data_IF_463200425246
#
_entry.id   IF_463200425246
#
_cell.length_a   1.000
_cell.length_b   1.000
_cell.length_c   1.000
_cell.angle_alpha   90.00
_cell.angle_beta   90.00
_cell.angle_gamma   90.00
#
_symmetry.space_group_name_H-M   'P 1'
#
loop_
_entity.id
_entity.type
_entity.pdbx_description
1 polymer ?
#
# COMPACT_ATOMS: atom_id res chain seq x y z
N UNK A 1 17.89 24.94 13.89
CA UNK A 1 17.31 23.81 14.40
C UNK A 1 17.19 22.74 13.27
N UNK A 2 17.86 21.97 12.85
CA UNK A 2 17.80 21.04 11.16
C UNK A 2 16.59 19.97 11.55
N UNK A 3 16.13 19.57 10.50
CA UNK A 3 15.14 18.20 10.79
C UNK A 3 15.38 17.33 11.31
N UNK A 4 16.97 17.00 11.19
CA UNK A 4 17.23 16.05 11.88
C UNK A 4 17.44 15.78 13.28
N UNK A 5 17.16 16.54 13.94
CA UNK A 5 17.21 17.11 15.41
C UNK A 5 15.23 16.73 15.39
N UNK A 6 14.56 17.52 14.63
CA UNK A 6 13.74 17.42 15.21
C UNK A 6 12.80 15.72 14.88
N UNK A 7 13.07 15.01 13.69
CA UNK A 7 13.12 13.61 13.74
C UNK A 7 13.55 12.63 14.21
N UNK A 8 14.85 13.17 15.27
CA UNK A 8 14.96 12.67 16.36
C UNK A 8 14.70 12.79 17.86
N UNK A 9 13.96 13.69 17.67
CA UNK A 9 13.23 14.18 19.27
C UNK A 9 11.78 13.16 18.98
N UNK A 10 10.78 13.14 17.16
CA UNK A 10 9.89 12.49 17.40
C UNK A 10 10.12 11.24 17.16
N UNK A 11 10.84 10.36 17.45
CA UNK A 11 11.35 8.77 16.94
C UNK A 11 12.63 8.37 17.41
N UNK A 12 13.57 9.16 18.37
CA UNK A 12 13.90 8.61 19.56
C UNK A 12 13.70 8.42 20.72
N UNK A 13 13.89 6.68 21.06
CA UNK A 13 13.14 6.04 21.96
C UNK A 13 14.72 6.02 23.12
N UNK A 14 15.02 7.38 23.65
CA UNK A 14 16.08 8.13 23.97
C UNK A 14 16.19 9.28 24.85
N UNK A 15 15.29 9.57 25.39
CA UNK A 15 15.06 11.34 25.96
C UNK A 15 14.74 10.77 27.53
N UNK A 16 14.82 11.74 28.42
CA UNK A 16 14.78 11.14 29.71
C UNK A 16 13.27 11.03 30.38
N UNK A 17 12.21 10.31 30.37
CA UNK A 17 10.87 10.41 31.09
C UNK A 17 10.44 11.61 31.41
N UNK A 18 11.37 12.25 32.25
CA UNK A 18 10.87 13.08 32.95
C UNK A 18 10.94 14.47 32.64
N UNK A 19 11.84 14.58 31.59
CA UNK A 19 11.46 15.68 30.63
C UNK A 19 10.56 15.95 29.45
N UNK A 20 9.42 15.60 29.69
CA UNK A 20 8.67 16.06 28.21
C UNK A 20 7.97 17.42 28.77
N UNK A 21 8.39 18.12 28.38
CA UNK A 21 7.30 19.79 28.23
C UNK A 21 6.48 19.18 28.05
N UNK A 22 5.07 20.02 28.28
CA UNK A 22 3.44 19.42 28.01
C UNK A 22 3.66 19.94 26.48
N UNK A 23 3.05 19.64 25.89
CA UNK A 23 3.12 19.91 24.62
C UNK A 23 2.79 21.04 24.26
N UNK A 24 3.25 22.53 23.63
CA UNK A 24 2.86 23.82 23.62
C UNK A 24 1.65 24.05 22.38
N UNK A 25 0.22 24.31 22.97
CA UNK A 25 -0.47 24.25 22.01
C UNK A 25 0.05 25.40 20.94
N UNK A 26 0.17 26.25 21.19
CA UNK A 26 1.17 27.20 20.14
C UNK A 26 2.22 26.74 19.05
N UNK A 27 3.09 26.27 19.89
CA UNK A 27 3.78 25.30 18.84
C UNK A 27 2.92 24.40 17.92
N UNK A 28 2.39 23.26 18.35
CA UNK A 28 1.63 22.52 17.69
C UNK A 28 0.36 22.91 16.53
N UNK A 29 0.33 24.47 16.87
CA UNK A 29 -0.69 25.33 15.90
C UNK A 29 0.34 25.79 14.68
N UNK A 30 1.94 25.64 15.20
CA UNK A 30 2.62 26.62 14.27
C UNK A 30 2.79 25.30 12.57
N UNK A 31 3.49 24.31 13.87
CA UNK A 31 3.68 23.18 13.04
C UNK A 31 2.40 22.61 11.86
N UNK A 32 0.97 22.80 12.41
CA UNK A 32 0.43 22.47 11.58
C UNK A 32 0.03 23.43 9.98
N UNK A 33 0.22 24.79 10.67
CA UNK A 33 0.28 25.76 9.49
C UNK A 33 1.73 25.64 8.73
N UNK A 34 2.60 25.04 9.29
CA UNK A 34 3.65 25.06 8.19
C UNK A 34 3.61 23.47 7.62
N UNK A 35 2.94 22.32 7.82
CA UNK A 35 2.69 21.18 6.86
C UNK A 35 1.37 21.64 6.07
N UNK A 36 0.52 22.33 6.33
CA UNK A 36 -0.45 22.91 5.37
C UNK A 36 0.05 23.57 4.32
N UNK A 37 1.28 24.66 4.46
CA UNK A 37 1.90 25.25 3.34
C UNK A 37 3.14 24.78 2.47
N UNK A 38 3.86 23.49 3.17
CA UNK A 38 4.01 22.76 2.77
C UNK A 38 3.88 21.80 1.70
N UNK A 39 2.63 21.26 2.13
CA UNK A 39 1.73 20.48 1.33
C UNK A 39 1.26 21.08 -0.02
N UNK A 40 0.46 22.30 0.29
CA UNK A 40 -0.36 22.86 -0.64
C UNK A 40 1.21 23.52 -2.13
N UNK A 41 2.42 23.64 -1.77
CA UNK A 41 3.61 24.28 -2.35
C UNK A 41 3.73 22.93 -3.49
N UNK A 42 3.65 21.70 -2.18
CA UNK A 42 4.17 20.31 -3.06
C UNK A 42 3.20 20.06 -4.08
N UNK A 43 2.02 20.24 -3.70
CA UNK A 43 0.84 20.15 -4.79
C UNK A 43 0.90 21.09 -5.87
N UNK A 44 1.51 22.06 -5.99
CA UNK A 44 1.49 23.34 -6.96
C UNK A 44 2.84 22.91 -7.85
N UNK A 45 3.71 22.65 -7.52
CA UNK A 45 4.98 21.98 -7.89
C UNK A 45 5.11 20.90 -8.72
N UNK A 46 3.90 19.62 -7.96
CA UNK A 46 3.52 18.42 -8.06
C UNK A 46 2.66 18.70 -9.93
N UNK A 47 1.80 19.37 -9.96
CA UNK A 47 0.63 19.87 -11.25
C UNK A 47 1.62 20.27 -12.01
N UNK A 48 2.82 21.26 -11.61
CA UNK A 48 3.44 21.68 -12.82
C UNK A 48 4.20 20.90 -13.54
N UNK A 49 4.92 19.82 -12.69
CA UNK A 49 5.70 19.10 -12.99
C UNK A 49 4.93 17.66 -13.88
N UNK A 50 3.67 17.53 -13.54
CA UNK A 50 2.31 16.55 -14.14
C UNK A 50 2.64 17.12 -15.51
N UNK A 51 2.07 18.72 -15.86
CA UNK A 51 1.81 19.68 -16.76
C UNK A 51 3.00 18.96 -17.80
N UNK A 52 4.46 19.44 -17.50
CA UNK A 52 5.58 19.45 -18.15
C UNK A 52 5.58 17.86 -18.75
N UNK A 53 5.15 16.77 -18.21
CA UNK A 53 5.61 15.61 -18.14
C UNK A 53 4.85 15.36 -19.55
N UNK A 54 3.40 15.43 -19.06
CA UNK A 54 2.25 15.43 -20.31
C UNK A 54 2.98 15.84 -21.44
N UNK A 55 2.87 17.57 -21.47
CA UNK A 55 3.56 17.93 -22.49
C UNK A 55 4.82 17.14 -23.13
N UNK A 56 6.11 16.68 -22.47
CA UNK A 56 7.18 16.22 -22.95
C UNK A 56 6.70 14.52 -23.90
N UNK A 57 5.94 14.19 -22.83
CA UNK A 57 5.49 12.88 -23.77
C UNK A 57 4.58 12.70 -24.85
N UNK A 58 3.49 14.15 -25.01
CA UNK A 58 2.87 14.41 -26.27
C UNK A 58 4.07 14.25 -27.47
N UNK A 59 4.94 15.21 -26.95
CA UNK A 59 6.03 15.65 -28.40
C UNK A 59 7.09 14.69 -28.13
N UNK A 60 7.55 13.71 -27.33
CA UNK A 60 7.99 12.35 -27.49
C UNK A 60 7.48 11.64 -28.46
N UNK A 61 6.03 11.29 -28.07
CA UNK A 61 5.41 10.27 -29.33
C UNK A 61 4.91 10.94 -30.57
N UNK A 62 4.84 12.17 -30.89
CA UNK A 62 4.56 12.78 -32.05
C UNK A 62 5.61 12.69 -33.20
N UNK A 63 7.10 12.88 -31.91
CA UNK A 63 8.66 12.33 -32.92
C UNK A 63 8.71 11.33 -33.22
N UNK A 64 8.66 9.94 -31.92
CA UNK A 64 8.78 8.97 -32.24
C UNK A 64 7.55 8.55 -33.63
N UNK A 65 6.76 8.55 -34.06
CA UNK A 65 5.69 7.95 -34.24
C UNK A 65 5.48 8.70 -35.68
N UNK A 66 6.30 9.74 -36.16
CA UNK A 66 7.05 10.66 -37.55
C UNK A 66 8.18 9.95 -37.88
N UNK A 67 8.87 9.61 -36.66
CA UNK A 67 10.13 8.69 -37.15
C UNK A 67 9.69 7.18 -38.24
N UNK A 68 8.69 6.96 -37.62
CA UNK A 68 7.67 5.37 -37.86
C UNK A 68 7.60 5.69 -38.94
N UNK A 69 6.66 6.61 -39.29
CA UNK A 69 5.62 6.67 -40.46
C UNK A 69 6.71 6.87 -41.54
N UNK A 70 7.99 7.15 -41.67
CA UNK A 70 9.31 7.44 -42.56
C UNK A 70 8.98 9.30 -42.84
N UNK A 71 8.35 10.34 -42.07
CA UNK A 71 7.91 11.31 -42.55
C UNK A 71 8.89 12.02 -42.25
N UNK A 72 10.40 11.83 -41.94
CA UNK A 72 11.47 12.24 -41.44
C UNK A 72 13.05 12.60 -42.67
N UNK A 73 13.23 13.17 -43.30
CA UNK A 73 14.16 12.76 -44.11
C UNK A 73 15.47 12.53 -43.28
N UNK A 74 16.68 11.63 -44.21
CA UNK A 74 17.73 10.82 -43.79
C UNK A 74 18.41 11.67 -43.22
N UNK A 75 18.91 12.90 -43.23
CA UNK A 75 19.27 14.20 -42.53
C UNK A 75 19.10 14.72 -41.09
N UNK A 76 17.28 14.91 -41.32
CA UNK A 76 17.05 15.08 -39.88
C UNK A 76 16.57 13.72 -38.97
N UNK A 77 16.69 12.66 -39.70
CA UNK A 77 15.95 11.56 -38.85
C UNK A 77 17.26 11.69 -37.04
N UNK A 78 18.61 11.59 -37.50
CA UNK A 78 19.46 11.40 -36.48
C UNK A 78 19.16 12.59 -35.42
N UNK A 79 18.90 14.16 -35.49
CA UNK A 79 18.66 15.13 -34.92
C UNK A 79 17.26 14.80 -34.24
N UNK A 80 16.46 14.14 -34.98
CA UNK A 80 15.05 13.61 -34.48
C UNK A 80 15.43 12.95 -32.88
N UNK A 81 15.88 11.46 -33.66
CA UNK A 81 16.35 10.91 -32.41
C UNK A 81 17.09 11.08 -31.39
N UNK A 82 18.04 11.98 -31.19
CA UNK A 82 18.53 12.62 -29.80
C UNK A 82 17.65 13.27 -29.12
N UNK A 83 16.31 14.02 -29.92
CA UNK A 83 15.49 14.78 -29.36
C UNK A 83 14.90 14.13 -28.92
N UNK A 84 14.25 12.64 -29.05
CA UNK A 84 13.79 11.49 -28.79
C UNK A 84 14.32 11.09 -27.39
N UNK A 85 15.68 10.73 -27.79
CA UNK A 85 17.03 10.18 -26.27
C UNK A 85 16.60 11.31 -25.42
N UNK A 86 16.78 12.67 -25.57
CA UNK A 86 16.66 13.74 -24.39
C UNK A 86 15.74 13.96 -23.78
N UNK A 87 14.74 13.77 -24.90
CA UNK A 87 12.86 13.95 -24.20
C UNK A 87 12.98 12.48 -23.52
N UNK A 88 12.99 11.26 -23.20
CA UNK A 88 13.20 10.26 -22.81
C UNK A 88 13.91 10.37 -21.51
N UNK A 89 15.09 10.60 -21.35
CA UNK A 89 15.82 11.27 -20.05
C UNK A 89 14.99 12.13 -18.93
N UNK A 90 14.20 12.97 -19.63
CA UNK A 90 13.96 14.39 -19.05
C UNK A 90 12.53 13.50 -18.51
N UNK A 91 12.02 13.18 -19.14
CA UNK A 91 10.52 11.98 -18.53
C UNK A 91 10.73 11.34 -17.41
N UNK A 92 11.69 10.73 -17.79
CA UNK A 92 12.04 9.88 -16.62
C UNK A 92 12.75 10.28 -14.96
N UNK A 93 13.38 11.68 -15.55
CA UNK A 93 13.75 12.86 -14.57
C UNK A 93 12.42 13.10 -13.83
N UNK A 94 11.62 13.55 -14.43
CA UNK A 94 10.10 14.57 -14.14
C UNK A 94 9.15 13.25 -13.43
N UNK A 95 9.47 11.89 -13.98
CA UNK A 95 7.92 11.02 -13.12
C UNK A 95 9.06 10.62 -11.79
N UNK A 96 10.33 10.42 -11.72
CA UNK A 96 10.96 10.40 -9.98
C UNK A 96 10.74 11.65 -9.24
N UNK A 97 10.76 12.87 -10.14
CA UNK A 97 10.12 14.11 -8.46
C UNK A 97 8.29 13.97 -8.62
N UNK A 98 7.85 13.57 -9.47
CA UNK A 98 6.01 13.33 -8.95
C UNK A 98 6.06 11.83 -8.23
N UNK A 99 7.16 11.03 -7.99
CA UNK A 99 7.40 10.23 -7.06
C UNK A 99 7.17 10.86 -5.68
N UNK A 100 8.53 11.70 -5.52
CA UNK A 100 8.54 12.42 -4.51
C UNK A 100 8.22 13.07 -4.30
N UNK A 101 7.68 13.72 -4.79
CA UNK A 101 6.46 15.17 -4.18
C UNK A 101 5.05 14.39 -3.65
N UNK A 102 4.51 13.12 -4.19
CA UNK A 102 3.74 12.21 -3.78
C UNK A 102 4.00 11.74 -2.14
N UNK A 103 5.36 11.42 -2.28
CA UNK A 103 5.79 10.72 -1.20
C UNK A 103 5.78 12.06 -0.23
N UNK A 104 6.44 12.74 -0.42
CA UNK A 104 6.65 14.28 0.23
C UNK A 104 5.18 14.45 1.13
N UNK A 105 3.82 14.64 0.10
CA UNK A 105 2.46 15.35 0.61
C UNK A 105 2.06 14.35 1.27
N UNK A 106 2.03 12.67 1.25
CA UNK A 106 1.38 11.49 1.77
C UNK A 106 2.25 11.52 3.54
N UNK A 107 3.50 12.10 3.60
CA UNK A 107 3.87 12.31 4.92
C UNK A 107 3.63 12.98 5.35
N UNK A 108 3.51 14.60 4.71
CA UNK A 108 3.21 15.43 5.38
C UNK A 108 1.83 15.58 6.10
N UNK A 109 1.04 14.89 5.24
CA UNK A 109 -0.66 14.54 5.74
C UNK A 109 -0.21 13.58 6.63
N UNK A 110 -0.06 12.51 7.06
CA UNK A 110 -0.12 11.73 7.64
C UNK A 110 0.71 12.45 9.45
N UNK A 111 1.80 13.23 9.19
CA UNK A 111 2.23 14.26 10.19
C UNK A 111 1.12 15.12 10.80
N UNK A 112 0.34 15.51 9.77
CA UNK A 112 -0.87 16.40 10.12
C UNK A 112 -1.86 15.47 10.78
N UNK A 113 -2.17 14.46 10.65
CA UNK A 113 -3.30 13.08 10.73
C UNK A 113 -3.13 12.95 12.48
N UNK A 114 -1.18 12.70 12.81
CA UNK A 114 -0.75 12.29 14.30
C UNK A 114 -1.11 13.70 15.00
N UNK A 115 -0.75 14.63 14.31
CA UNK A 115 -0.75 15.90 15.40
C UNK A 115 -2.19 15.94 15.90
N UNK A 116 -3.05 16.15 14.79
CA UNK A 116 -4.76 16.10 15.24
C UNK A 116 -4.54 15.04 16.06
N UNK A 117 -4.66 14.31 15.96
CA UNK A 117 -4.66 12.95 16.85
C UNK A 117 -4.03 13.38 18.44
N UNK A 118 -3.04 13.64 18.42
CA UNK A 118 -2.23 14.07 20.29
C UNK A 118 -3.43 15.06 20.64
N UNK A 119 -3.46 16.04 19.56
CA UNK A 119 -4.75 17.38 19.82
C UNK A 119 -5.78 16.70 20.32
N UNK A 120 -6.25 15.81 20.13
CA UNK A 120 -7.73 15.76 20.79
C UNK A 120 -7.29 14.41 21.65
N UNK A 121 -6.41 13.44 21.76
CA UNK A 121 -5.87 12.90 22.79
C UNK A 121 -5.74 13.99 23.92
N UNK A 122 -5.19 15.03 23.81
CA UNK A 122 -5.09 15.43 25.04
C UNK A 122 -6.08 16.21 25.39
N UNK A 123 -7.33 16.58 24.34
CA UNK A 123 -8.32 16.82 25.01
C UNK A 123 -9.20 16.12 25.79
N UNK A 124 -9.11 15.23 25.39
CA UNK A 124 -9.83 13.96 26.39
C UNK A 124 -9.09 13.70 27.85
N UNK A 125 -8.13 14.63 27.83
CA UNK A 125 -7.63 14.32 29.29
C UNK A 125 -6.23 12.75 29.47
N UNK A 126 -6.51 12.35 28.46
CA UNK A 126 -5.59 11.48 27.92
C UNK A 126 -3.80 11.44 27.62
N UNK A 127 -3.21 11.88 29.24
CA UNK A 127 -2.03 12.78 29.40
C UNK A 127 -1.07 11.41 28.88
N UNK A 128 -0.37 11.71 28.19
CA UNK A 128 1.13 10.67 28.11
C UNK A 128 1.32 9.67 28.99
N UNK A 129 1.46 9.79 30.40
CA UNK A 129 1.92 9.28 31.58
C UNK A 129 0.83 8.38 31.59
N UNK A 130 -0.61 8.42 31.49
CA UNK A 130 -1.17 7.97 31.70
C UNK A 130 -1.25 7.15 30.83
N UNK A 131 -1.33 7.02 29.51
CA UNK A 131 -1.32 6.15 28.84
C UNK A 131 0.36 4.87 28.84
N UNK A 132 1.53 5.41 29.03
CA UNK A 132 2.81 4.90 29.75
C UNK A 132 2.48 4.19 31.27
N UNK A 133 1.99 4.45 31.88
CA UNK A 133 1.17 4.03 33.38
C UNK A 133 0.36 2.29 32.79
N UNK A 134 -0.30 3.01 32.25
CA UNK A 134 -1.27 1.62 31.79
C UNK A 134 -0.22 0.54 30.66
N UNK A 135 0.21 0.94 29.95
CA UNK A 135 1.13 0.32 29.38
C UNK A 135 2.41 -0.60 30.48
N UNK A 136 2.75 -0.25 31.24
CA UNK A 136 3.65 -1.11 32.64
C UNK A 136 2.91 -1.45 33.42
N UNK A 137 1.17 -1.78 33.55
CA UNK A 137 0.22 -2.38 34.04
C UNK A 137 0.11 -3.69 33.09
N UNK A 138 -0.11 -2.99 32.30
CA UNK A 138 -0.21 -4.30 30.98
C UNK A 138 1.13 -4.92 30.61
N UNK A 139 1.95 -4.57 30.68
CA UNK A 139 3.39 -5.49 30.58
C UNK A 139 3.42 -6.46 31.76
N UNK A 140 3.29 -5.75 32.90
CA UNK A 140 3.32 -6.85 33.98
C UNK A 140 2.13 -7.82 34.80
N UNK A 141 1.21 -7.43 34.02
CA UNK A 141 -0.17 -8.03 34.21
C UNK A 141 -0.15 -9.47 33.05
N UNK A 142 0.47 -9.32 32.09
CA UNK A 142 1.18 -10.13 30.86
C UNK A 142 2.29 -11.02 31.32
N UNK A 143 3.40 -10.42 31.94
CA UNK A 143 3.92 -11.51 32.92
C UNK A 143 4.21 -12.33 33.77
N UNK A 144 3.12 -11.94 34.96
CA UNK A 144 2.40 -12.68 35.86
C UNK A 144 1.56 -13.66 35.27
N UNK A 145 0.65 -13.12 33.60
CA UNK A 145 0.02 -14.57 33.40
C UNK A 145 0.58 -15.41 32.47
N UNK A 146 1.83 -14.76 32.01
CA UNK A 146 2.72 -16.02 31.47
C UNK A 146 3.30 -16.55 32.58
N UNK A 147 3.82 -16.61 33.84
CA UNK A 147 4.07 -16.72 35.16
C UNK A 147 3.12 -17.69 35.39
N UNK A 148 2.00 -17.94 35.25
CA UNK A 148 1.12 -18.09 35.65
C UNK A 148 0.70 -19.39 34.96
N UNK A 149 1.00 -19.50 33.64
CA UNK A 149 1.16 -20.36 32.29
C UNK A 149 2.04 -21.35 32.88
N UNK A 150 3.16 -20.68 32.73
CA UNK A 150 4.28 -21.59 33.40
C UNK A 150 4.47 -22.42 34.61
N UNK A 151 3.96 -21.84 35.27
CA UNK A 151 3.66 -22.67 36.69
C UNK A 151 2.36 -24.06 36.80
N UNK A 152 1.63 -23.28 36.04
CA UNK A 152 0.69 -24.10 35.69
C UNK A 152 1.00 -25.68 35.18
N UNK A 153 1.67 -24.81 33.96
CA UNK A 153 2.37 -26.22 33.11
C UNK A 153 3.00 -27.06 33.74
N UNK A 154 3.76 -26.62 34.91
CA UNK A 154 5.37 -27.37 35.60
C UNK A 154 3.78 -28.27 36.45
N UNK A 155 3.20 -27.44 37.10
CA UNK A 155 2.77 -28.22 38.18
C UNK A 155 1.65 -29.53 37.49
N UNK A 156 0.98 -29.23 36.06
CA UNK A 156 0.43 -30.34 35.56
C UNK A 156 1.74 -31.54 35.32
N UNK A 157 3.09 -31.29 35.09
CA UNK A 157 4.06 -31.96 34.93
C UNK A 157 4.28 -32.09 33.14
N UNK A 158 3.67 -31.62 32.33
CA UNK A 158 3.54 -31.60 31.28
C UNK A 158 5.38 -31.44 30.90
N UNK A 159 6.29 -31.15 30.95
CA UNK A 159 7.55 -30.90 30.54
C UNK A 159 7.41 -31.46 28.96
N UNK A 160 6.60 -31.75 28.62
CA UNK A 160 6.51 -32.07 26.87
C UNK A 160 5.36 -31.81 26.04
N UNK A 161 5.62 -30.57 25.87
CA UNK A 161 4.52 -30.23 24.44
C UNK A 161 3.30 -29.95 25.15
N UNK A 162 2.51 -28.40 24.71
CA UNK A 162 1.05 -28.63 24.50
C UNK A 162 0.22 -29.94 24.61
N UNK A 163 0.74 -30.95 23.54
CA UNK A 163 0.08 -31.54 22.67
C UNK A 163 0.19 -33.01 23.53
N UNK A 164 -0.73 -33.86 24.00
CA UNK A 164 -0.68 -35.18 24.52
C UNK A 164 0.29 -36.04 22.51
N UNK A 165 0.40 -37.14 23.08
CA UNK A 165 0.96 -38.07 22.58
C UNK A 165 0.45 -38.23 21.07
N UNK A 166 -0.66 -38.70 21.27
CA UNK A 166 -1.55 -38.98 20.10
C UNK A 166 -2.12 -37.70 19.42
N UNK A 167 -1.76 -36.58 19.91
CA UNK A 167 -1.94 -34.94 18.97
C UNK A 167 -0.71 -34.80 18.30
N UNK A 168 0.47 -35.21 18.85
CA UNK A 168 1.79 -35.67 17.98
C UNK A 168 2.01 -36.37 17.02
N UNK A 169 1.11 -37.79 16.96
CA UNK A 169 1.14 -38.69 15.97
C UNK A 169 0.18 -38.18 15.07
N UNK A 170 -0.77 -37.19 15.31
CA UNK A 170 -2.05 -36.78 14.07
C UNK A 170 -0.94 -35.42 13.72
N UNK A 171 -0.40 -34.63 14.20
CA UNK A 171 0.48 -33.75 13.77
C UNK A 171 1.59 -34.56 12.61
N UNK A 172 2.02 -35.49 13.02
CA UNK A 172 3.22 -36.52 12.32
C UNK A 172 2.25 -37.12 10.90
N UNK A 173 1.47 -37.22 10.77
CA UNK A 173 0.39 -37.93 9.90
C UNK A 173 0.04 -36.91 9.04
N UNK A 174 -0.23 -35.37 10.02
CA UNK A 174 -0.76 -34.37 9.16
C UNK A 174 0.80 -33.90 8.10
N UNK A 175 2.23 -34.08 8.90
CA UNK A 175 2.88 -33.29 8.35
C UNK A 175 3.20 -34.12 7.00
N UNK A 176 3.52 -35.34 7.15
CA UNK A 176 3.58 -36.60 5.89
C UNK A 176 2.62 -36.16 4.98
N UNK A 177 1.52 -36.33 5.33
CA UNK A 177 -0.17 -35.81 4.12
C UNK A 177 0.66 -34.77 3.46
N UNK A 178 1.18 -33.61 3.80
CA UNK A 178 0.98 -32.17 3.50
C UNK A 178 2.81 -31.92 2.85
N UNK A 179 3.49 -32.79 3.35
CA UNK A 179 4.89 -33.40 2.61
C UNK A 179 5.22 -34.15 1.61
N UNK A 180 3.36 -34.82 1.42
CA UNK A 180 3.54 -35.75 -0.10
C UNK A 180 4.15 -36.68 -0.06
N UNK A 181 4.59 -37.46 1.14
CA UNK A 181 4.88 -38.99 1.67
C UNK A 181 4.00 -39.77 1.62
N UNK A 182 3.78 -40.20 0.09
CA UNK A 182 3.11 -41.66 -0.12
C UNK A 182 3.10 -42.31 1.10
N UNK A 183 2.24 -42.87 1.78
CA UNK A 183 3.07 -44.37 2.49
C UNK A 183 2.56 -45.49 1.21
N UNK A 184 3.83 -46.48 1.60
CA UNK A 184 4.12 -47.61 0.90
C UNK A 184 3.13 -48.69 1.10
N UNK A 185 2.17 -48.69 -0.52
CA UNK A 185 1.28 -49.88 -0.39
C UNK A 185 1.62 -51.11 -0.07
N UNK A 186 0.75 -51.87 0.91
CA UNK A 186 0.79 -52.70 1.23
C UNK A 186 -0.40 -53.56 0.36
N UNK A 187 0.67 -54.43 -0.45
CA UNK A 187 -0.58 -55.48 -1.63
C UNK A 187 0.18 -57.14 -1.31
N UNK A 188 -0.27 -58.04 -0.99
CA UNK A 188 -1.79 -58.08 -1.98
C UNK A 188 -2.94 -58.98 -1.53
N UNK A 189 -3.83 -59.46 -2.93
CA UNK A 189 -4.54 -60.08 -3.27
C UNK A 189 -5.88 -59.76 -4.26
N UNK A 190 -5.42 -60.13 -5.24
CA UNK A 190 -6.07 -60.75 -6.27
C UNK A 190 -7.43 -60.71 -7.15
N UNK A 191 -7.75 -59.44 -7.93
CA UNK A 191 -8.51 -60.07 -9.13
C UNK A 191 -9.85 -59.82 -9.32
N UNK A 192 -10.92 -59.99 -10.25
CA UNK A 192 -10.67 -58.80 -11.60
C UNK A 192 -12.15 -58.44 -12.11
N UNK A 193 -12.26 -57.19 -12.09
CA UNK A 193 -12.61 -57.31 -13.72
C UNK A 193 -12.87 -55.86 -14.08
N UNK A 194 -12.77 -54.93 -15.24
CA UNK A 194 -13.62 -54.92 -16.44
C UNK A 194 -13.95 -52.83 -16.43
N UNK A 195 -13.44 -52.18 -16.47
CA UNK A 195 -13.93 -51.44 -18.04
C UNK A 195 -13.06 -49.82 -17.68
N UNK A 196 -13.25 -49.80 -18.89
CA UNK A 196 -12.74 -48.48 -19.70
C UNK A 196 -13.13 -47.17 -18.94
N UNK A 197 -12.13 -46.57 -19.26
CA UNK A 197 -12.24 -44.70 -18.97
C UNK A 197 -11.36 -44.04 -19.00
N UNK A 198 -10.71 -43.17 -19.84
CA UNK A 198 -9.80 -42.14 -20.01
C UNK A 198 -10.57 -41.11 -20.08
N UNK A 199 -10.16 -40.10 -18.76
CA UNK A 199 -10.52 -38.56 -18.76
C UNK A 199 -9.07 -38.30 -18.36
N UNK A 200 -8.91 -37.16 -18.85
CA UNK A 200 -7.49 -36.18 -18.23
C UNK A 200 -8.31 -34.99 -17.79
N UNK A 201 -7.88 -34.79 -16.51
CA UNK A 201 -7.90 -33.52 -15.84
C UNK A 201 -7.42 -32.42 -15.65
N UNK A 202 -7.86 -31.33 -16.48
CA UNK A 202 -7.09 -30.39 -16.78
C UNK A 202 -6.90 -29.32 -15.52
N UNK A 203 -5.63 -29.03 -16.30
CA UNK A 203 -5.44 -27.37 -15.60
C UNK A 203 -6.28 -26.10 -15.82
N UNK A 204 -6.89 -25.01 -14.98
CA UNK A 204 -7.80 -24.45 -15.17
C UNK A 204 -6.92 -22.92 -16.34
N UNK A 205 -7.81 -22.75 -17.19
CA UNK A 205 -7.28 -22.20 -18.19
C UNK A 205 -7.97 -21.04 -17.98
N UNK A 206 -6.84 -20.06 -17.90
CA UNK A 206 -7.39 -18.86 -17.87
C UNK A 206 -7.77 -18.13 -19.21
N UNK A 207 -8.86 -17.81 -19.16
CA UNK A 207 -9.49 -17.19 -20.14
C UNK A 207 -8.51 -15.82 -20.58
N UNK A 208 -7.97 -15.80 -21.71
CA UNK A 208 -7.76 -14.60 -22.09
C UNK A 208 -8.72 -14.26 -23.12
N UNK A 209 -9.29 -12.90 -22.48
CA UNK A 209 -10.09 -12.29 -23.27
C UNK A 209 -9.45 -11.83 -24.53
N UNK A 210 -10.39 -11.97 -25.85
CA UNK A 210 -9.52 -11.46 -27.03
C UNK A 210 -9.87 -10.50 -26.92
N UNK A 211 -8.49 -9.53 -27.71
CA UNK A 211 -8.58 -7.82 -28.07
C UNK A 211 -9.70 -7.71 -28.04
N UNK A 212 -10.52 -7.50 -29.01
CA UNK A 212 -11.85 -7.60 -29.76
C UNK A 212 -13.10 -7.77 -28.08
N UNK A 213 -12.46 -8.24 -27.29
CA UNK A 213 -13.71 -7.98 -25.96
C UNK A 213 -13.52 -7.14 -25.11
N UNK A 214 -11.67 -6.56 -25.00
CA UNK A 214 -11.34 -5.73 -23.91
C UNK A 214 -11.80 -4.79 -24.77
N UNK A 215 -11.64 -4.42 -25.72
CA UNK A 215 -12.26 -2.99 -26.42
C UNK A 215 -13.61 -2.67 -26.73
N UNK A 216 -14.35 -3.94 -26.53
CA UNK A 216 -15.94 -3.79 -26.25
C UNK A 216 -16.14 -3.52 -24.96
N UNK A 217 -15.50 -3.93 -23.91
CA UNK A 217 -15.63 -3.56 -22.87
C UNK A 217 -15.13 -2.04 -22.17
N UNK A 218 -14.11 -1.66 -23.13
CA UNK A 218 -13.83 -0.35 -22.94
C UNK A 218 -14.69 1.07 -23.39
N UNK A 219 -15.07 0.46 -24.75
CA UNK A 219 -15.92 1.29 -25.07
C UNK A 219 -17.43 1.48 -24.05
N UNK A 220 -17.59 0.47 -23.61
CA UNK A 220 -18.77 0.23 -22.75
C UNK A 220 -18.79 1.30 -21.19
N UNK A 221 -17.52 0.89 -20.77
CA UNK A 221 -17.05 1.89 -20.10
C UNK A 221 -16.73 3.44 -20.21
N UNK A 222 -16.39 3.47 -21.36
CA UNK A 222 -16.86 4.88 -21.77
C UNK A 222 -18.07 5.76 -22.13
N UNK A 223 -19.22 4.66 -22.53
CA UNK A 223 -20.21 5.41 -22.44
C UNK A 223 -20.78 5.35 -21.11
N UNK A 224 -20.53 4.53 -20.47
CA UNK A 224 -20.84 4.53 -18.86
C UNK A 224 -20.64 5.86 -17.90
N UNK A 225 -19.56 6.42 -18.36
CA UNK A 225 -18.59 7.54 -17.94
C UNK A 225 -19.43 8.53 -18.23
N UNK A 226 -19.76 9.14 -19.94
CA UNK A 226 -20.19 9.94 -20.52
C UNK A 226 -21.52 9.97 -20.09
N UNK A 227 -22.68 9.15 -19.79
CA UNK A 227 -23.90 9.09 -19.10
C UNK A 227 -23.73 9.70 -18.04
N UNK A 228 -22.81 9.56 -16.97
CA UNK A 228 -22.81 10.07 -15.70
C UNK A 228 -22.29 11.26 -15.34
N UNK A 229 -21.58 11.63 -16.47
CA UNK A 229 -21.17 13.06 -16.56
C UNK A 229 -21.98 13.99 -16.90
N UNK A 230 -23.36 13.64 -17.49
CA UNK A 230 -24.32 14.54 -18.14
C UNK A 230 -25.29 14.62 -16.63
N UNK A 231 -25.63 13.48 -15.98
CA UNK A 231 -25.94 13.63 -15.12
C UNK A 231 -26.21 14.55 -13.95
N UNK A 232 -24.77 13.97 -13.37
CA UNK A 232 -23.73 15.07 -12.99
C UNK A 232 -24.13 16.66 -12.75
N UNK A 233 -23.92 17.12 -14.27
CA UNK A 233 -24.34 18.51 -15.09
C UNK A 233 -25.51 18.70 -15.24
N UNK A 234 -26.59 17.80 -14.77
CA UNK A 234 -28.46 17.93 -15.04
C UNK A 234 -29.00 18.51 -13.33
N UNK A 235 -27.96 17.62 -12.57
CA UNK A 235 -27.68 17.94 -11.21
C UNK A 235 -27.75 19.53 -10.62
N UNK A 236 -26.64 19.52 -11.40
CA UNK A 236 -25.96 21.26 -11.00
C UNK A 236 -26.69 21.88 -11.16
N UNK A 237 -27.63 21.97 -12.38
CA UNK A 237 -28.49 22.95 -12.95
C UNK A 237 -29.89 22.97 -11.99
N UNK A 238 -30.05 21.93 -11.11
CA UNK A 238 -31.43 21.52 -10.38
C UNK A 238 -31.22 22.89 -9.16
N UNK A 239 -29.85 22.84 -8.50
CA UNK A 239 -29.36 23.46 -7.63
C UNK A 239 -29.12 24.85 -7.33
N UNK A 240 -29.20 25.86 -8.68
CA UNK A 240 -29.25 27.18 -8.54
C UNK A 240 -30.47 27.36 -7.68
N UNK A 241 -30.97 28.07 -6.71
CA UNK A 241 -32.00 28.52 -6.22
C UNK A 241 -31.90 29.79 -7.14
N UNK A 242 -33.07 30.43 -7.91
CA UNK A 242 -33.83 31.50 -7.99
C UNK A 242 -33.91 32.68 -7.08
N UNK A 243 -32.18 33.05 -7.58
CA UNK A 243 -32.25 35.18 -6.12
C UNK A 243 -33.37 35.33 -6.87
N UNK A 244 -34.32 36.10 -6.61
CA UNK A 244 -35.23 37.14 -6.14
C UNK A 244 -35.15 37.18 -5.22
#
# INVERSE_FOLDING_TARGET
MGLGDFFRRLFGRGGDPDAEAPVDKAAMREELDRYDELITRNEVELRKVMQELQRLELQEKAQADALKAGKIGEQEKEVVLLSVKRNRTRIESLKHRIHVYNKNIEVLQSMVDKHQTIAAMNLRGIENQMVERLAMDFDERKDKYMESIETANAMKGTDTGILSLAEKEDLKKLERELLGARPAEEKPQRAPNVNEGVETAKKPRERELSEAEVEAEMAKLESEMAQREKDLKAAEVKERPQTE
#
